data_IF_109042739547
#
_entry.id   IF_109042739547
#
_cell.length_a   1.000
_cell.length_b   1.000
_cell.length_c   1.000
_cell.angle_alpha   90.00
_cell.angle_beta   90.00
_cell.angle_gamma   90.00
#
_symmetry.space_group_name_H-M   'P 1'
#
loop_
_entity.id
_entity.type
_entity.pdbx_description
1 polymer ?
#
# COMPACT_ATOMS: atom_id res chain seq x y z
N UNK A 1 -6.81 9.98 0.82
CA UNK A 1 -5.41 9.26 0.14
C UNK A 1 -6.03 9.49 -1.29
N UNK A 2 -4.52 9.75 -2.15
CA UNK A 2 -4.75 10.15 -3.20
C UNK A 2 -4.05 9.45 -4.16
N UNK A 3 -4.47 8.64 -5.24
CA UNK A 3 -3.50 7.66 -6.15
C UNK A 3 -4.01 8.02 -7.56
N UNK A 4 -3.58 8.40 -8.26
CA UNK A 4 -3.98 8.55 -9.43
C UNK A 4 -4.11 7.36 -10.30
N UNK A 5 -5.67 6.97 -10.78
CA UNK A 5 -5.07 6.12 -12.11
C UNK A 5 -5.62 6.53 -13.49
N UNK A 6 -4.93 5.59 -13.68
CA UNK A 6 -4.58 6.07 -15.32
C UNK A 6 -5.47 6.14 -17.01
N UNK A 7 -6.04 4.89 -16.30
CA UNK A 7 -7.56 4.19 -16.78
C UNK A 7 -8.43 4.96 -16.67
N UNK A 8 -8.96 5.51 -15.42
CA UNK A 8 -9.78 6.52 -15.21
C UNK A 8 -9.89 7.72 -15.08
N UNK A 9 -8.51 7.95 -15.23
CA UNK A 9 -8.21 9.69 -15.00
C UNK A 9 -8.58 10.54 -13.71
N UNK A 10 -9.18 9.23 -12.38
CA UNK A 10 -9.42 10.00 -11.24
C UNK A 10 -8.22 10.30 -10.14
N UNK A 11 -8.61 11.18 -9.51
CA UNK A 11 -7.38 11.24 -8.36
C UNK A 11 -8.51 11.03 -7.00
N UNK A 12 -8.09 10.20 -6.45
CA UNK A 12 -8.55 9.59 -5.04
C UNK A 12 -7.84 10.78 -4.14
N UNK A 13 -8.94 11.90 -3.72
CA UNK A 13 -8.28 12.71 -2.49
C UNK A 13 -8.89 14.42 -3.22
N UNK A 14 -7.76 15.20 -2.43
CA UNK A 14 -8.46 16.54 -2.69
C UNK A 14 -8.04 16.96 -4.29
N UNK A 15 -8.72 17.29 -4.94
CA UNK A 15 -8.48 17.82 -6.57
C UNK A 15 -7.48 18.71 -6.13
N UNK A 16 -6.43 19.15 -6.78
CA UNK A 16 -5.09 19.97 -7.28
C UNK A 16 -4.49 19.88 -8.64
N UNK A 17 -3.84 20.92 -8.75
CA UNK A 17 -2.86 20.50 -9.87
C UNK A 17 -1.37 20.40 -8.89
N UNK A 18 -0.54 19.85 -10.45
CA UNK A 18 0.63 19.02 -9.63
C UNK A 18 1.37 20.26 -8.98
N UNK A 19 1.08 21.64 -9.47
CA UNK A 19 2.19 22.63 -9.39
C UNK A 19 1.31 23.31 -7.82
N UNK A 20 0.04 22.93 -7.94
CA UNK A 20 -0.11 23.34 -6.03
C UNK A 20 0.29 22.46 -5.41
N UNK A 21 0.13 20.85 -5.62
CA UNK A 21 0.63 20.11 -4.74
C UNK A 21 2.36 19.98 -4.67
N UNK A 22 3.03 20.88 -5.22
CA UNK A 22 4.62 21.25 -5.14
C UNK A 22 4.67 21.79 -4.51
N UNK A 23 3.89 23.59 -4.38
CA UNK A 23 3.97 24.67 -3.87
C UNK A 23 3.51 24.34 -2.46
N UNK A 24 2.49 23.29 -2.18
CA UNK A 24 2.44 22.88 -0.73
C UNK A 24 3.44 22.20 -0.26
N UNK A 25 4.15 21.32 -1.01
CA UNK A 25 5.57 20.81 -0.40
C UNK A 25 6.37 22.04 0.00
N UNK A 26 6.88 22.74 -1.04
CA UNK A 26 7.65 23.51 -0.86
C UNK A 26 7.47 24.48 0.82
N UNK A 27 5.89 24.79 1.16
CA UNK A 27 6.03 25.76 2.40
C UNK A 27 5.79 24.47 3.64
N UNK A 28 6.46 23.40 3.68
CA UNK A 28 6.32 22.55 5.08
C UNK A 28 7.28 22.73 5.88
N UNK A 29 7.07 22.78 6.92
CA UNK A 29 8.38 22.96 7.88
C UNK A 29 9.48 21.68 8.01
N UNK A 30 10.68 22.01 7.64
CA UNK A 30 11.64 21.14 7.37
C UNK A 30 11.79 19.96 8.38
N UNK A 31 11.56 20.40 9.61
CA UNK A 31 11.96 19.14 10.68
C UNK A 31 10.62 18.84 11.54
N UNK A 32 9.53 18.72 10.55
CA UNK A 32 8.43 18.43 11.00
C UNK A 32 8.66 16.84 10.00
N UNK A 33 7.34 16.01 10.42
CA UNK A 33 7.03 14.59 9.57
C UNK A 33 5.98 14.38 9.02
N UNK A 34 5.73 14.22 7.63
CA UNK A 34 4.49 14.33 7.08
C UNK A 34 4.19 12.54 6.52
N UNK A 35 2.72 12.50 6.27
CA UNK A 35 2.46 11.22 5.66
C UNK A 35 2.33 11.90 4.30
N UNK A 36 3.42 11.05 3.29
CA UNK A 36 3.22 11.38 1.75
C UNK A 36 2.27 9.95 1.24
N UNK A 37 1.87 10.16 0.41
CA UNK A 37 0.87 9.42 -0.77
C UNK A 37 1.58 10.02 -2.13
N UNK A 38 2.37 8.74 -2.58
CA UNK A 38 2.37 9.00 -4.06
C UNK A 38 1.84 8.11 -4.90
N UNK A 39 1.72 8.60 -5.52
CA UNK A 39 0.87 7.55 -7.16
C UNK A 39 2.13 7.70 -7.70
N UNK A 40 2.28 5.99 -8.88
CA UNK A 40 3.32 5.51 -9.67
C UNK A 40 2.94 6.31 -11.19
N UNK A 41 3.60 5.99 -11.97
CA UNK A 41 3.10 6.37 -13.38
C UNK A 41 2.70 5.47 -14.26
N UNK A 42 2.37 3.96 -13.37
CA UNK A 42 2.26 2.55 -14.30
C UNK A 42 2.28 1.51 -13.04
N UNK A 43 0.81 0.88 -13.22
CA UNK A 43 0.94 -0.13 -12.68
C UNK A 43 2.28 -1.26 -12.26
N UNK A 44 2.69 -1.22 -11.42
CA UNK A 44 4.33 -2.05 -11.40
C UNK A 44 4.18 -3.49 -10.16
N UNK A 45 4.91 -4.49 -10.81
CA UNK A 45 5.07 -5.84 -10.22
C UNK A 45 5.31 -5.36 -8.56
N UNK A 46 5.04 -6.16 -7.68
CA UNK A 46 5.68 -6.07 -5.97
C UNK A 46 7.13 -6.16 -6.45
N UNK A 47 7.38 -6.82 -6.77
CA UNK A 47 9.10 -7.46 -6.68
C UNK A 47 9.75 -6.19 -7.37
N UNK A 48 9.68 -5.34 -8.21
CA UNK A 48 10.12 -4.25 -9.18
C UNK A 48 9.88 -3.12 -7.80
N UNK A 49 8.52 -2.83 -7.37
CA UNK A 49 8.00 -1.86 -6.20
C UNK A 49 9.09 -2.04 -5.28
N UNK A 50 9.33 -3.42 -4.52
CA UNK A 50 10.19 -3.92 -3.67
C UNK A 50 11.65 -2.86 -3.80
N UNK A 51 12.05 -3.87 -5.16
CA UNK A 51 13.54 -3.40 -5.09
C UNK A 51 13.95 -1.75 -5.28
N UNK A 52 13.09 -1.22 -5.94
CA UNK A 52 13.05 0.07 -6.04
C UNK A 52 13.00 0.65 -4.79
N UNK A 53 12.00 0.88 -3.53
CA UNK A 53 11.94 0.89 -2.29
C UNK A 53 13.46 0.53 -1.45
N UNK A 54 13.68 -0.62 -1.47
CA UNK A 54 14.83 -1.24 -0.93
C UNK A 54 16.45 -0.10 -1.45
N UNK A 55 16.02 0.45 -2.59
CA UNK A 55 17.82 0.82 -3.18
C UNK A 55 17.56 1.98 -3.05
N UNK A 56 16.16 2.79 -2.35
CA UNK A 56 16.08 4.23 -1.52
C UNK A 56 15.77 4.23 -0.15
N UNK A 57 16.08 2.97 0.70
CA UNK A 57 16.42 2.99 1.87
C UNK A 57 14.97 3.64 2.55
N UNK A 58 14.05 3.12 1.73
CA UNK A 58 12.46 3.51 1.99
C UNK A 58 11.69 2.43 2.30
N UNK A 59 11.73 1.02 2.38
CA UNK A 59 10.96 -0.49 2.89
C UNK A 59 10.68 -0.33 4.04
N UNK A 60 11.30 0.27 5.23
CA UNK A 60 10.64 0.19 6.80
C UNK A 60 9.31 0.62 6.78
N UNK A 61 8.58 0.18 7.31
CA UNK A 61 7.16 1.11 7.36
C UNK A 61 6.48 1.71 5.94
N UNK A 62 6.44 1.32 4.76
CA UNK A 62 6.40 2.04 3.74
C UNK A 62 5.00 1.06 3.60
N UNK A 63 3.93 1.43 3.14
CA UNK A 63 2.40 0.70 2.78
C UNK A 63 2.63 1.20 1.05
N UNK A 64 1.91 0.14 0.64
CA UNK A 64 1.97 0.04 -1.02
C UNK A 64 0.41 -0.16 -0.92
N UNK A 65 0.03 0.49 -2.03
CA UNK A 65 -0.96 0.45 -2.84
C UNK A 65 -1.56 -0.63 -3.83
N UNK A 66 -2.25 -1.59 -3.58
CA UNK A 66 -2.22 -3.19 -4.30
C UNK A 66 -3.83 -2.65 -5.35
N UNK A 67 -3.43 -3.01 -6.49
CA UNK A 67 -4.58 -2.99 -7.60
C UNK A 67 -5.20 -3.99 -7.58
N UNK A 68 -6.34 -3.94 -7.40
CA UNK A 68 -7.35 -5.28 -7.54
C UNK A 68 -8.45 -4.68 -8.58
N UNK A 69 -9.17 -5.65 -9.21
CA UNK A 69 -10.00 -5.32 -10.59
C UNK A 69 -10.78 -6.53 -10.84
N UNK A 70 -12.38 -6.24 -11.13
CA UNK A 70 -12.97 -6.96 -11.42
C UNK A 70 -12.89 -7.65 -13.03
N UNK A 71 -13.61 -8.57 -13.06
CA UNK A 71 -13.21 -9.40 -14.42
C UNK A 71 -13.43 -7.97 -15.97
N UNK A 72 -14.07 -6.95 -15.66
CA UNK A 72 -14.10 -6.19 -16.93
C UNK A 72 -12.89 -5.00 -16.78
N UNK A 73 -12.20 -5.18 -16.08
CA UNK A 73 -10.90 -4.62 -15.60
C UNK A 73 -11.07 -3.41 -14.79
N UNK A 74 -11.75 -2.94 -14.14
CA UNK A 74 -12.32 -2.00 -13.61
C UNK A 74 -11.83 -1.87 -11.71
N UNK A 75 -11.09 -0.92 -11.34
CA UNK A 75 -10.76 -1.27 -10.08
C UNK A 75 -11.59 -1.68 -8.76
N UNK A 76 -11.63 -2.27 -8.51
CA UNK A 76 -12.74 -3.05 -7.72
C UNK A 76 -13.21 -2.41 -6.40
N UNK A 77 -12.59 -1.20 -5.82
CA UNK A 77 -12.94 -0.46 -4.21
C UNK A 77 -12.73 1.16 -4.64
N UNK A 78 -13.36 1.65 -4.26
CA UNK A 78 -13.01 3.55 -4.26
C UNK A 78 -12.50 3.62 -3.04
N UNK A 79 -12.20 2.32 -2.14
CA UNK A 79 -11.08 2.64 -1.13
C UNK A 79 -9.99 1.73 -1.09
N UNK A 80 -8.66 2.46 -1.52
CA UNK A 80 -7.56 2.17 -1.46
C UNK A 80 -7.30 0.76 -0.51
N UNK A 81 -6.75 -0.12 -0.83
CA UNK A 81 -6.90 -1.35 -0.20
C UNK A 81 -4.87 -1.58 -0.26
N UNK A 82 -4.20 -2.04 0.74
CA UNK A 82 -2.88 -2.18 0.56
C UNK A 82 -2.14 -2.55 1.87
N UNK A 83 -0.97 -3.17 1.62
CA UNK A 83 -0.16 -3.71 2.74
C UNK A 83 0.98 -3.09 3.21
N UNK A 84 1.36 -2.80 4.49
CA UNK A 84 2.83 -2.50 4.95
C UNK A 84 3.68 -3.75 4.79
N UNK A 85 4.96 -2.82 4.38
CA UNK A 85 5.93 -3.71 4.12
C UNK A 85 7.11 -3.89 5.17
N UNK A 86 7.63 -4.90 5.43
CA UNK A 86 8.68 -5.06 6.84
C UNK A 86 7.87 -3.56 7.86
N UNK A 87 6.94 -4.55 8.39
CA UNK A 87 6.36 -3.70 9.71
C UNK A 87 7.14 -4.19 10.74
N UNK A 88 7.43 -2.90 11.86
CA UNK A 88 8.09 -3.31 12.91
C UNK A 88 6.59 -3.63 14.08
N UNK A 89 6.88 -4.60 14.72
CA UNK A 89 6.42 -5.28 16.01
C UNK A 89 6.26 -6.52 16.23
N UNK A 90 5.48 -7.10 17.32
CA UNK A 90 4.86 -7.96 17.99
C UNK A 90 3.96 -8.78 17.36
N UNK A 91 3.91 -9.88 16.63
CA UNK A 91 3.17 -10.84 16.18
C UNK A 91 2.22 -11.40 17.36
N UNK A 92 0.75 -11.33 16.92
CA UNK A 92 -0.26 -11.71 17.67
C UNK A 92 -0.52 -13.32 17.22
N UNK A 93 -1.17 -14.46 18.24
CA UNK A 93 -1.25 -15.52 17.49
C UNK A 93 -2.59 -15.26 17.12
N UNK A 94 -2.21 -16.21 15.67
CA UNK A 94 -3.46 -16.33 14.56
C UNK A 94 -3.50 -18.03 14.22
N UNK A 95 -4.62 -17.98 13.49
CA UNK A 95 -4.87 -19.59 12.64
C UNK A 95 -3.44 -19.37 11.31
N UNK A 96 -2.95 -20.41 11.33
CA UNK A 96 -1.96 -20.24 10.22
C UNK A 96 -2.24 -21.24 8.94
N UNK A 97 -2.90 -21.70 9.56
CA UNK A 97 -3.19 -23.29 8.31
C UNK A 97 -4.33 -22.21 7.70
N UNK A 98 -5.06 -21.37 8.48
CA UNK A 98 -6.57 -20.79 7.28
C UNK A 98 -5.72 -19.50 6.91
N UNK A 99 -4.74 -18.94 7.18
CA UNK A 99 -4.58 -17.26 7.05
C UNK A 99 -2.91 -17.45 7.06
N UNK A 100 -2.22 -17.83 5.97
CA UNK A 100 -0.92 -18.58 6.17
C UNK A 100 -0.40 -17.03 6.11
N UNK A 101 0.89 -16.64 6.48
CA UNK A 101 1.53 -15.52 6.45
C UNK A 101 1.01 -14.32 6.80
N UNK A 102 -0.43 -14.55 7.62
CA UNK A 102 -1.17 -13.06 8.10
C UNK A 102 -0.10 -12.04 8.61
N UNK A 103 0.60 -12.65 10.10
CA UNK A 103 1.92 -11.49 9.82
C UNK A 103 2.85 -11.93 8.80
N UNK A 104 3.35 -11.02 9.04
CA UNK A 104 4.51 -10.96 8.26
C UNK A 104 6.05 -11.11 9.25
N UNK A 105 6.08 -11.10 10.32
CA UNK A 105 7.06 -11.85 11.11
C UNK A 105 6.50 -13.04 12.37
N UNK A 106 7.02 -13.60 11.94
CA UNK A 106 6.56 -14.89 12.70
C UNK A 106 7.80 -15.59 13.41
N UNK A 107 7.79 -14.78 14.95
CA UNK A 107 8.61 -15.50 15.56
C UNK A 107 8.45 -16.78 16.24
N UNK A 108 7.96 -17.29 15.78
CA UNK A 108 7.95 -18.94 16.13
C UNK A 108 8.19 -19.82 14.69
N UNK A 109 8.27 -19.55 13.35
CA UNK A 109 9.11 -19.90 12.80
C UNK A 109 10.47 -19.96 12.59
N UNK A 110 11.43 -20.88 11.84
CA UNK A 110 12.73 -21.03 12.15
C UNK A 110 13.00 -19.99 11.49
N UNK A 111 14.38 -19.32 11.58
CA UNK A 111 14.74 -17.87 12.03
C UNK A 111 15.00 -17.87 10.11
N UNK A 112 14.47 -18.47 9.27
CA UNK A 112 14.34 -18.16 7.87
C UNK A 112 13.23 -17.30 7.77
N UNK A 113 12.07 -17.00 8.30
CA UNK A 113 10.91 -16.14 7.93
C UNK A 113 10.97 -14.68 8.70
N UNK A 114 11.65 -14.47 9.57
CA UNK A 114 11.88 -13.39 9.45
C UNK A 114 11.13 -11.96 9.20
N UNK A 115 11.37 -12.11 7.37
CA UNK A 115 11.16 -10.89 6.93
C UNK A 115 10.65 -11.97 5.18
N UNK A 116 9.44 -12.14 5.08
CA UNK A 116 8.94 -12.29 3.97
C UNK A 116 8.89 -11.15 2.88
N UNK A 117 9.14 -9.92 3.11
CA UNK A 117 9.00 -8.77 1.85
C UNK A 117 9.85 -8.63 1.29
N UNK A 118 11.21 -9.98 0.51
CA UNK A 118 11.95 -9.97 -0.47
C UNK A 118 11.47 -11.11 -1.02
N UNK A 119 10.26 -12.31 -0.98
CA UNK A 119 9.77 -13.46 -1.30
C UNK A 119 8.48 -12.73 -1.75
N UNK A 120 8.39 -12.34 -2.96
CA UNK A 120 6.75 -11.89 -4.03
C UNK A 120 5.83 -13.22 -3.90
N UNK A 121 5.81 -14.60 -3.73
CA UNK A 121 4.77 -15.38 -3.55
C UNK A 121 4.08 -15.20 -1.99
N UNK A 122 5.56 -15.25 -1.00
CA UNK A 122 4.95 -15.00 0.19
C UNK A 122 4.29 -13.73 0.31
N UNK A 123 4.92 -12.69 -0.32
CA UNK A 123 3.55 -11.50 0.45
C UNK A 123 2.70 -11.56 -0.45
N UNK A 124 2.31 -12.02 -1.88
CA UNK A 124 0.55 -12.45 -2.38
C UNK A 124 0.33 -13.30 -0.98
N UNK A 125 0.47 -14.42 -0.78
CA UNK A 125 -0.12 -15.04 0.01
C UNK A 125 -0.45 -14.06 1.30
N UNK A 126 0.33 -13.62 1.70
CA UNK A 126 0.28 -12.94 3.26
C UNK A 126 -1.22 -11.71 2.18
N UNK A 127 -1.01 -11.32 1.18
CA UNK A 127 -1.82 -10.25 0.90
C UNK A 127 -3.71 -10.99 0.87
N UNK A 128 -3.58 -11.97 0.42
CA UNK A 128 -4.59 -13.10 0.32
C UNK A 128 -5.32 -13.30 1.40
N UNK A 129 -4.49 -13.72 2.29
CA UNK A 129 -4.89 -13.90 3.71
C UNK A 129 -5.58 -12.37 4.09
N UNK A 130 -4.61 -11.71 4.33
CA UNK A 130 -5.40 -9.98 4.66
C UNK A 130 -6.72 -10.33 4.34
N UNK A 131 -6.92 -9.89 3.02
CA UNK A 131 -8.45 -9.82 2.35
C UNK A 131 -8.93 -11.39 3.09
N UNK A 132 -8.70 -12.12 3.12
CA UNK A 132 -9.90 -13.29 3.33
C UNK A 132 -9.76 -13.44 5.28
N UNK A 133 -9.02 -12.72 6.04
CA UNK A 133 -9.47 -12.63 7.29
C UNK A 133 -10.30 -11.59 7.19
N UNK A 134 -10.13 -10.20 6.47
CA UNK A 134 -11.31 -8.98 6.61
C UNK A 134 -12.49 -9.56 6.01
N UNK A 135 -12.61 -10.47 4.87
CA UNK A 135 -13.79 -10.56 4.88
C UNK A 135 -14.14 -11.77 5.81
N UNK A 136 -13.63 -12.36 6.50
CA UNK A 136 -14.69 -13.63 7.45
C UNK A 136 -14.74 -12.69 8.33
N UNK A 137 -14.46 -11.62 9.15
CA UNK A 137 -14.54 -10.67 9.90
C UNK A 137 -15.10 -9.64 9.51
N UNK A 138 -15.95 -9.55 9.07
CA UNK A 138 -16.64 -8.33 8.40
C UNK A 138 -17.39 -7.18 9.66
N UNK A 139 -17.38 -8.01 10.19
CA UNK A 139 -18.29 -7.16 11.43
C UNK A 139 -17.41 -6.04 12.43
N UNK A 140 -16.05 -6.52 12.36
CA UNK A 140 -15.46 -5.90 12.72
C UNK A 140 -14.66 -4.24 11.62
N UNK A 141 -14.91 -4.66 10.20
CA UNK A 141 -14.50 -4.09 9.17
C UNK A 141 -15.45 -2.89 8.70
N UNK A 142 -16.87 -3.17 9.34
CA UNK A 142 -18.07 -2.43 9.36
C UNK A 142 -18.48 -1.16 10.76
N UNK A 143 -17.35 -1.73 11.48
CA UNK A 143 -16.76 -0.83 12.86
C UNK A 143 -16.17 0.39 11.82
N UNK A 144 -14.96 0.00 11.53
CA UNK A 144 -14.00 0.88 11.14
C UNK A 144 -14.08 1.58 9.84
N UNK A 145 -15.00 1.14 8.70
CA UNK A 145 -15.10 1.47 7.56
C UNK A 145 -17.04 2.19 7.36
N UNK A 146 -17.74 1.68 7.78
CA UNK A 146 -19.48 1.94 7.83
C UNK A 146 -19.54 0.81 7.19
N UNK A 147 -20.95 0.75 6.74
CA UNK A 147 -21.77 -0.72 5.97
C UNK A 147 -21.47 -0.62 4.50
N UNK A 148 -19.85 0.08 3.69
CA UNK A 148 -19.45 -0.09 2.77
C UNK A 148 -19.38 -1.51 2.62
N UNK A 149 -19.86 -2.12 1.62
CA UNK A 149 -19.53 -3.40 1.06
C UNK A 149 -18.26 -3.34 0.78
N UNK A 150 -17.23 -4.46 0.43
CA UNK A 150 -16.28 -4.31 0.23
C UNK A 150 -15.89 -6.00 -0.75
N UNK A 151 -15.91 -5.82 -1.93
CA UNK A 151 -15.57 -7.13 -3.26
C UNK A 151 -14.45 -7.90 -2.45
N UNK A 152 -14.03 -8.90 -1.46
CA UNK A 152 -12.74 -8.86 -0.96
C UNK A 152 -13.10 -10.35 -2.50
N UNK A 153 -13.95 -11.40 -2.65
CA UNK A 153 -13.53 -12.15 -2.79
C UNK A 153 -13.47 -11.67 -4.19
N UNK A 154 -13.63 -10.58 -5.31
CA UNK A 154 -12.99 -10.49 -6.68
C UNK A 154 -12.16 -9.82 -6.44
N UNK A 155 -11.30 -9.06 -5.07
CA UNK A 155 -10.03 -9.04 -4.69
C UNK A 155 -9.19 -9.79 -4.81
N UNK A 156 -9.60 -10.55 -4.31
CA UNK A 156 -8.85 -11.89 -3.95
C UNK A 156 -8.38 -12.98 -5.43
N UNK A 157 -9.60 -12.74 -6.12
CA UNK A 157 -9.08 -13.58 -7.51
C UNK A 157 -8.29 -12.85 -8.46
N UNK A 158 -8.60 -11.35 -8.22
CA UNK A 158 -7.38 -10.25 -9.06
C UNK A 158 -6.14 -10.79 -8.93
N UNK A 159 -6.11 -10.82 -7.68
CA UNK A 159 -4.44 -11.02 -7.36
C UNK A 159 -4.16 -12.29 -7.40
N UNK A 160 -4.87 -13.52 -7.40
CA UNK A 160 -4.06 -14.85 -7.86
C UNK A 160 -3.83 -14.89 -9.09
N UNK A 161 -4.57 -14.12 -10.37
CA UNK A 161 -4.82 -13.96 -11.57
C UNK A 161 -3.30 -13.03 -11.68
N UNK A 162 -3.71 -11.94 -11.25
CA UNK A 162 -2.33 -10.94 -12.07
C UNK A 162 -1.70 -10.76 -10.78
N UNK A 163 -1.09 -11.42 -9.77
CA UNK A 163 -0.04 -11.27 -8.85
C UNK A 163 0.09 -9.73 -8.52
N UNK A 164 0.84 -9.67 -7.36
CA UNK A 164 0.84 -8.19 -6.83
C UNK A 164 0.98 -7.06 -7.95
N UNK A 165 -0.14 -6.37 -7.95
CA UNK A 165 0.27 -4.68 -8.78
C UNK A 165 0.12 -3.94 -7.94
N UNK A 166 1.33 -2.67 -7.84
CA UNK A 166 1.51 -1.77 -7.18
C UNK A 166 1.31 -0.85 -7.85
N UNK A 167 0.23 0.45 -7.13
CA UNK A 167 -0.15 2.03 -7.94
C UNK A 167 0.19 2.76 -7.41
N UNK A 168 0.21 3.04 -6.20
CA UNK A 168 0.66 3.34 -5.27
C UNK A 168 1.30 3.47 -3.82
N UNK A 169 2.22 4.45 -3.07
CA UNK A 169 2.26 4.10 -1.25
C UNK A 169 2.10 5.25 -0.66
N UNK A 170 2.05 5.14 0.40
CA UNK A 170 2.40 5.86 1.33
C UNK A 170 3.62 5.53 2.26
N UNK A 171 3.88 6.97 2.95
CA UNK A 171 5.43 6.90 3.67
C UNK A 171 5.55 8.01 4.67
N UNK A 172 5.85 8.00 6.35
CA UNK A 172 6.27 9.12 7.19
C UNK A 172 7.64 9.61 6.51
N UNK A 173 7.69 10.63 6.28
CA UNK A 173 8.84 11.38 6.40
C UNK A 173 9.12 12.94 6.33
N UNK A 174 10.10 13.34 6.51
CA UNK A 174 10.45 14.72 6.34
C UNK A 174 10.36 15.44 4.86
N UNK A 175 9.97 17.05 5.12
CA UNK A 175 10.32 17.68 3.45
C UNK A 175 11.36 17.24 2.58
N UNK A 176 11.98 17.03 3.34
CA UNK A 176 13.60 16.74 2.24
C UNK A 176 13.58 15.47 1.40
N UNK A 177 12.85 14.23 2.36
CA UNK A 177 12.57 13.13 1.67
C UNK A 177 11.53 13.26 0.72
N UNK A 178 10.12 14.08 0.57
CA UNK A 178 9.34 14.26 0.12
C UNK A 178 9.69 15.42 -1.24
N UNK A 179 10.54 16.38 -1.35
CA UNK A 179 11.19 16.63 -2.37
C UNK A 179 12.24 15.83 -3.19
N UNK A 180 13.01 14.76 -2.79
CA UNK A 180 13.31 13.46 -3.45
C UNK A 180 12.28 12.62 -4.35
N UNK A 181 11.52 12.79 -3.22
CA UNK A 181 10.46 11.76 -4.50
C UNK A 181 9.37 12.56 -5.16
N UNK A 182 9.52 13.96 -5.63
CA UNK A 182 9.06 15.06 -6.37
C UNK A 182 9.86 14.21 -7.53
N UNK A 183 11.37 14.52 -7.27
CA UNK A 183 12.19 14.43 -8.51
C UNK A 183 12.42 13.16 -8.76
N UNK A 184 11.57 12.11 -8.56
CA UNK A 184 12.20 10.67 -8.40
C UNK A 184 10.86 10.28 -10.13
N UNK A 185 11.98 9.86 -10.93
CA UNK A 185 11.35 9.05 -11.83
C UNK A 185 10.10 7.63 -11.71
N UNK A 186 8.87 7.65 -12.36
CA UNK A 186 8.24 6.76 -12.18
C UNK A 186 7.26 7.15 -10.95
N UNK A 187 6.66 8.02 -10.53
CA UNK A 187 5.90 9.37 -9.45
C UNK A 187 4.81 9.91 -10.25
N UNK A 188 3.79 9.73 -10.62
CA UNK A 188 3.04 10.87 -11.35
C UNK A 188 2.19 11.76 -10.15
N UNK A 189 2.19 11.34 -9.15
CA UNK A 189 2.20 12.60 -8.46
C UNK A 189 2.32 12.23 -7.00
N UNK A 190 2.33 13.53 -5.78
CA UNK A 190 3.00 13.23 -4.42
C UNK A 190 1.64 14.47 -3.56
N UNK A 191 1.19 14.03 -2.52
CA UNK A 191 0.83 14.77 -1.35
C UNK A 191 1.25 14.66 -0.75
N UNK A 192 1.62 15.32 0.91
CA UNK A 192 1.79 14.99 2.11
C UNK A 192 0.55 15.49 3.08
N UNK A 193 0.44 15.30 4.17
CA UNK A 193 -0.38 16.02 5.02
C UNK A 193 0.77 16.06 5.86
N UNK A 194 0.38 16.61 7.95
CA UNK A 194 0.74 16.54 8.65
C UNK A 194 0.82 15.46 9.28
N UNK A 195 2.17 14.97 10.09
CA UNK A 195 2.03 13.64 11.52
C UNK A 195 1.39 14.63 12.19
N UNK A 196 0.06 14.48 13.07
CA UNK A 196 -0.56 14.89 14.65
C UNK A 196 -0.01 14.13 15.37
#
# INVERSE_FOLDING_TARGET
MHFFDEDTRQFWGPAGSEEEAYASIEKLDDNAYYIAYASLEKLTSYAHFYNWAKNREMDANLWCAVYTSDEDGYMCDSVPVGMLINPSGSCIDWDRETYPYLCQLDNRADTDSWHISEDTEKMETHFISLLSYLRDHQEIVKILNGDQEIPYDTMIESVKQDGLRIYGFSIVCQKKKLLQLWDEEGISYLYAVPLD
#
